data_IF_518318383583
#
_entry.id   IF_518318383583
#
_cell.length_a   1.000
_cell.length_b   1.000
_cell.length_c   1.000
_cell.angle_alpha   90.00
_cell.angle_beta   90.00
_cell.angle_gamma   90.00
#
_symmetry.space_group_name_H-M   'P 1'
#
loop_
_entity.id
_entity.type
_entity.pdbx_description
1 polymer ?
#
# COMPACT_ATOMS: atom_id res chain seq x y z
N UNK A 1 2.74 5.47 3.45
CA UNK A 1 2.81 6.49 5.16
C UNK A 1 1.27 7.11 4.57
N UNK A 2 0.79 7.47 5.59
CA UNK A 2 -0.55 8.74 5.66
C UNK A 2 0.01 10.26 5.07
N UNK A 3 0.12 10.62 3.87
CA UNK A 3 0.98 11.86 3.50
C UNK A 3 0.01 12.78 4.55
N UNK A 4 -0.74 13.07 4.69
CA UNK A 4 -1.51 14.00 5.57
C UNK A 4 -0.99 14.34 7.01
N UNK A 5 -0.24 12.87 7.34
CA UNK A 5 0.36 13.37 8.96
C UNK A 5 1.23 14.54 8.40
N UNK A 6 1.75 15.16 7.64
CA UNK A 6 2.90 16.45 7.01
C UNK A 6 1.63 17.38 7.61
N UNK A 7 0.57 17.72 7.48
CA UNK A 7 -0.70 18.25 7.71
C UNK A 7 -0.81 18.47 8.71
N UNK A 8 -1.59 17.43 9.55
CA UNK A 8 -2.18 17.10 10.21
C UNK A 8 -1.99 17.87 11.77
N UNK A 9 -0.57 18.44 11.93
CA UNK A 9 -0.21 18.83 13.18
C UNK A 9 1.01 19.95 12.40
N UNK A 10 1.28 21.08 12.98
CA UNK A 10 1.95 22.27 13.04
C UNK A 10 3.60 21.87 13.58
N UNK A 11 3.61 21.01 14.51
CA UNK A 11 4.67 19.76 14.60
C UNK A 11 5.13 19.16 13.56
N UNK A 12 5.02 18.51 12.94
CA UNK A 12 5.14 17.89 11.68
C UNK A 12 5.42 18.27 10.24
N UNK A 13 5.71 19.98 10.48
CA UNK A 13 5.59 20.79 8.94
C UNK A 13 6.92 20.36 8.53
N UNK A 14 8.02 19.80 9.59
CA UNK A 14 9.29 19.74 9.67
C UNK A 14 9.76 18.38 8.80
N UNK A 15 8.58 17.51 8.95
CA UNK A 15 9.40 16.10 8.45
C UNK A 15 9.56 15.77 6.90
N UNK A 16 9.18 16.84 6.12
CA UNK A 16 9.77 16.81 4.54
C UNK A 16 11.38 16.80 4.80
N UNK A 17 11.77 17.77 5.35
CA UNK A 17 13.01 18.29 5.71
C UNK A 17 13.82 16.81 6.52
N UNK A 18 13.18 16.38 7.60
CA UNK A 18 13.69 15.30 8.04
C UNK A 18 14.13 14.22 7.55
N UNK A 19 13.17 14.01 6.47
CA UNK A 19 13.20 12.85 5.55
C UNK A 19 14.35 12.92 4.78
N UNK A 20 14.08 14.29 4.17
CA UNK A 20 15.62 14.58 3.16
C UNK A 20 16.54 14.03 3.97
N UNK A 21 16.79 14.64 5.00
CA UNK A 21 18.24 14.94 6.04
C UNK A 21 18.37 13.42 5.68
N UNK A 22 17.71 12.59 6.21
CA UNK A 22 17.60 10.68 5.94
C UNK A 22 17.93 9.78 4.61
N UNK A 23 17.66 10.54 3.82
CA UNK A 23 17.31 10.16 2.60
C UNK A 23 16.15 8.96 2.59
N UNK A 24 15.61 9.55 3.18
CA UNK A 24 14.12 8.56 3.36
C UNK A 24 13.39 8.27 2.01
N UNK A 25 13.39 7.00 1.54
CA UNK A 25 12.28 6.81 0.47
C UNK A 25 10.75 7.04 1.07
N UNK A 26 10.21 7.80 0.57
CA UNK A 26 8.54 8.23 0.61
C UNK A 26 7.69 7.34 -0.36
N UNK A 27 7.00 6.96 0.71
CA UNK A 27 5.60 5.85 -0.28
C UNK A 27 4.72 5.91 0.37
N UNK A 28 3.38 6.62 -0.90
CA UNK A 28 2.26 7.35 0.04
C UNK A 28 0.94 7.11 -0.85
N UNK A 29 0.29 6.66 0.18
CA UNK A 29 -1.39 6.99 -0.83
C UNK A 29 -1.44 7.42 -1.15
N UNK A 30 -2.26 7.98 -2.62
CA UNK A 30 -3.01 8.52 -3.06
C UNK A 30 -4.41 7.96 -3.78
N UNK A 31 -5.47 7.81 -3.45
CA UNK A 31 -6.56 7.05 -3.68
C UNK A 31 -6.72 7.27 -5.28
N UNK A 32 -6.76 8.59 -5.67
CA UNK A 32 -6.99 9.18 -7.03
C UNK A 32 -6.28 10.47 -7.16
N UNK A 33 -6.09 11.24 -7.93
CA UNK A 33 -5.24 12.70 -8.60
C UNK A 33 -6.76 13.49 -8.46
N UNK A 34 -8.31 13.46 -7.88
CA UNK A 34 -9.26 14.64 -8.09
C UNK A 34 -9.91 13.86 -6.41
N UNK A 35 -10.45 15.10 -6.32
CA UNK A 35 -10.75 15.79 -5.12
C UNK A 35 -12.29 14.91 -4.65
N UNK A 36 -12.83 14.84 -5.16
CA UNK A 36 -14.21 14.06 -5.14
C UNK A 36 -13.98 12.58 -4.54
N UNK A 37 -13.11 12.08 -5.86
CA UNK A 37 -12.88 10.42 -5.55
C UNK A 37 -12.51 10.44 -3.78
N UNK A 38 -11.57 11.16 -3.84
CA UNK A 38 -10.05 11.21 -2.87
C UNK A 38 -10.99 11.46 -1.35
N UNK A 39 -11.70 12.40 -1.04
CA UNK A 39 -12.21 13.05 0.36
C UNK A 39 -13.60 12.07 0.05
N UNK A 40 -14.10 11.53 -0.76
CA UNK A 40 -15.61 9.75 -0.51
C UNK A 40 -14.71 8.87 0.12
N UNK A 41 -13.60 8.46 -0.17
CA UNK A 41 -12.43 7.23 0.32
C UNK A 41 -12.36 7.69 1.61
N UNK A 42 -11.79 8.80 1.75
CA UNK A 42 -10.15 9.19 2.81
C UNK A 42 -10.98 10.33 3.93
N UNK A 43 -12.01 11.00 3.36
CA UNK A 43 -12.59 11.95 4.67
C UNK A 43 -12.63 13.57 3.95
N UNK A 44 -13.48 14.15 3.94
CA UNK A 44 -13.30 15.51 4.03
C UNK A 44 -12.55 16.36 4.27
N UNK A 45 -11.75 16.93 2.66
CA UNK A 45 -10.54 18.03 2.66
C UNK A 45 -9.36 16.88 2.87
N UNK A 46 -8.92 15.93 2.69
CA UNK A 46 -8.22 14.87 2.99
C UNK A 46 -7.01 15.36 1.44
N UNK A 47 -8.33 15.52 0.56
CA UNK A 47 -7.22 15.91 -1.13
C UNK A 47 -6.53 17.27 -1.05
N UNK A 48 -7.08 18.31 -0.11
CA UNK A 48 -6.47 20.05 -0.34
C UNK A 48 -4.88 19.31 0.76
N UNK A 49 -5.11 18.52 1.37
CA UNK A 49 -3.86 18.22 2.67
C UNK A 49 -2.75 17.15 1.76
N UNK A 50 -3.30 16.22 1.41
CA UNK A 50 -2.47 15.54 0.42
C UNK A 50 -1.76 15.90 -1.06
N UNK A 51 -2.60 17.07 -1.69
CA UNK A 51 -1.81 17.84 -2.65
C UNK A 51 -1.01 19.20 -2.17
N UNK A 52 -1.20 19.13 -1.09
CA UNK A 52 -0.52 20.17 0.20
C UNK A 52 0.83 19.64 0.41
N UNK A 53 0.71 18.44 1.05
CA UNK A 53 1.80 17.43 1.20
C UNK A 53 3.38 17.07 0.39
N UNK A 54 2.38 16.56 -0.99
CA UNK A 54 3.49 16.69 -2.13
C UNK A 54 3.98 17.66 -2.80
N UNK A 55 3.32 19.13 -2.23
CA UNK A 55 4.09 20.51 -3.14
C UNK A 55 5.55 20.34 -1.99
N UNK A 56 5.12 20.07 -0.84
CA UNK A 56 5.92 20.48 0.08
C UNK A 56 7.22 19.34 -0.09
N UNK A 57 6.98 18.22 -0.30
CA UNK A 57 8.10 17.33 -0.58
C UNK A 57 8.99 17.42 -1.95
N UNK A 58 8.16 17.71 -3.25
CA UNK A 58 8.46 18.02 -4.22
C UNK A 58 9.60 19.40 -3.86
N UNK A 59 8.99 20.38 -3.15
CA UNK A 59 9.67 21.92 -3.17
C UNK A 59 11.45 21.45 -2.11
N UNK A 60 11.19 20.17 -1.58
CA UNK A 60 12.89 19.73 -1.47
C UNK A 60 13.56 18.77 -1.98
N UNK A 61 13.16 18.46 -2.87
CA UNK A 61 13.63 17.62 -3.82
C UNK A 61 13.39 15.95 -4.30
N UNK A 62 11.79 16.14 -3.01
CA UNK A 62 11.55 14.37 -3.53
C UNK A 62 10.42 14.38 -5.02
N UNK A 63 10.72 13.31 -5.52
CA UNK A 63 9.98 12.95 -6.70
C UNK A 63 10.60 13.98 -7.81
N UNK A 64 11.56 14.97 -7.91
CA UNK A 64 12.07 15.78 -8.53
C UNK A 64 12.64 14.87 -10.11
N UNK A 65 12.59 14.79 -11.25
CA UNK A 65 13.55 14.69 -12.07
C UNK A 65 15.07 14.70 -11.52
N UNK A 66 15.92 13.21 -12.33
CA UNK A 66 17.48 12.96 -11.65
C UNK A 66 17.34 13.56 -10.21
N UNK A 67 16.92 13.42 -8.85
CA UNK A 67 16.92 13.49 -7.70
C UNK A 67 16.47 12.43 -7.28
N UNK A 68 18.10 11.75 -6.05
CA UNK A 68 18.13 10.90 -5.12
C UNK A 68 17.07 10.40 -4.28
N UNK A 69 15.76 11.42 -4.23
CA UNK A 69 15.06 11.36 -2.86
C UNK A 69 14.19 10.85 -3.65
N UNK A 70 13.47 9.56 -3.20
CA UNK A 70 12.49 8.79 -3.10
C UNK A 70 11.27 9.23 -2.73
N UNK A 71 10.06 9.40 -4.40
CA UNK A 71 8.63 9.52 -4.43
C UNK A 71 7.91 8.88 -4.72
N UNK A 72 7.33 7.94 -4.31
CA UNK A 72 6.17 6.89 -5.12
C UNK A 72 4.97 7.12 -4.80
N UNK A 73 3.65 6.80 -5.20
CA UNK A 73 2.42 6.88 -4.62
C UNK A 73 1.69 5.65 -4.50
N UNK A 74 0.84 5.57 -3.93
CA UNK A 74 0.04 4.10 -4.24
C UNK A 74 -1.27 4.10 -4.29
N UNK A 75 -1.98 3.51 -5.27
CA UNK A 75 -3.57 3.60 -6.03
C UNK A 75 -3.64 2.36 -5.63
N UNK A 76 -5.14 2.59 -4.99
CA UNK A 76 -6.21 1.07 -4.60
C UNK A 76 -7.67 1.81 -4.91
N UNK A 77 -8.18 0.84 -5.61
CA UNK A 77 -9.31 1.32 -6.17
C UNK A 77 -10.78 1.60 -5.33
N UNK A 78 -11.19 2.48 -5.55
CA UNK A 78 -12.59 2.88 -4.64
C UNK A 78 -13.61 2.21 -5.19
N UNK A 79 -13.54 0.94 -4.59
CA UNK A 79 -14.89 -0.32 -4.46
C UNK A 79 -14.10 -1.68 -4.67
N UNK A 80 -15.00 -2.35 -4.78
CA UNK A 80 -15.13 -3.89 -5.20
C UNK A 80 -14.68 -4.25 -6.28
N UNK A 81 -13.65 -4.15 -6.91
CA UNK A 81 -12.92 -4.71 -8.22
C UNK A 81 -11.62 -4.23 -8.04
N UNK A 82 -10.64 -5.13 -8.81
CA UNK A 82 -9.21 -5.21 -9.09
C UNK A 82 -8.87 -4.03 -9.48
N UNK A 83 -7.82 -3.20 -9.37
CA UNK A 83 -7.04 -2.29 -10.03
C UNK A 83 -6.95 -2.60 -11.97
N UNK A 84 -6.55 -1.72 -13.01
CA UNK A 84 -6.37 -1.66 -13.66
C UNK A 84 -5.09 -1.50 -14.01
N UNK A 85 -4.44 -1.44 -15.19
CA UNK A 85 -3.24 -1.57 -15.57
C UNK A 85 -2.27 -0.17 -14.76
N UNK A 86 -1.20 -0.96 -13.79
CA UNK A 86 -0.65 0.09 -13.55
C UNK A 86 0.63 1.04 -14.29
N UNK A 87 0.82 1.08 -15.07
CA UNK A 87 1.10 2.12 -16.19
C UNK A 87 0.24 2.54 -17.23
N UNK A 88 -0.92 2.28 -17.67
CA UNK A 88 -1.93 3.26 -17.52
C UNK A 88 -2.23 4.22 -16.56
N UNK A 89 -2.51 3.44 -15.44
CA UNK A 89 -2.89 4.66 -14.34
C UNK A 89 -1.47 5.60 -13.97
N UNK A 90 -0.54 4.97 -13.88
CA UNK A 90 0.88 5.92 -13.50
C UNK A 90 0.83 6.82 -14.65
N UNK A 91 0.61 6.60 -16.03
CA UNK A 91 0.22 8.07 -17.02
C UNK A 91 -0.69 9.05 -16.64
N UNK A 92 -1.69 8.52 -16.08
CA UNK A 92 -3.01 9.18 -15.83
C UNK A 92 -2.39 10.00 -14.38
N UNK A 93 -1.99 9.65 -13.45
CA UNK A 93 -1.40 10.54 -12.47
C UNK A 93 -0.33 11.05 -12.37
N UNK A 94 0.37 11.15 -13.04
CA UNK A 94 1.51 11.81 -13.58
C UNK A 94 1.22 13.04 -14.35
N UNK A 95 0.55 12.79 -15.55
CA UNK A 95 0.04 14.00 -15.94
C UNK A 95 -1.73 14.87 -15.30
N UNK A 96 -2.09 14.01 -14.65
CA UNK A 96 -3.16 14.85 -13.55
C UNK A 96 -2.43 16.05 -12.98
N UNK A 97 -1.66 15.34 -12.08
CA UNK A 97 -0.92 15.62 -10.67
C UNK A 97 0.12 16.86 -11.31
N UNK A 98 0.49 16.82 -12.26
CA UNK A 98 1.54 17.61 -13.11
C UNK A 98 0.68 18.63 -13.85
N UNK A 99 -0.40 18.80 -14.38
CA UNK A 99 -1.17 19.79 -15.43
C UNK A 99 -2.08 20.82 -14.06
N UNK A 100 -2.29 19.63 -13.15
CA UNK A 100 -3.38 20.40 -12.01
C UNK A 100 -2.03 20.93 -11.26
N UNK A 101 -1.69 20.47 -10.96
CA UNK A 101 -1.17 20.74 -9.47
C UNK A 101 0.68 21.18 -9.26
N UNK A 102 1.29 20.92 -10.62
CA UNK A 102 2.86 21.02 -10.24
C UNK A 102 3.58 20.26 -9.55
N UNK A 103 2.79 18.97 -9.51
CA UNK A 103 3.51 17.81 -8.94
C UNK A 103 4.12 16.74 -10.11
N UNK A 104 5.45 16.63 -9.00
CA UNK A 104 6.02 15.50 -9.61
C UNK A 104 6.46 14.05 -8.65
N UNK A 105 6.00 12.95 -8.97
CA UNK A 105 6.72 11.74 -8.80
C UNK A 105 7.14 10.41 -9.31
N UNK A 106 7.88 9.49 -9.13
CA UNK A 106 8.73 8.48 -9.47
C UNK A 106 7.60 7.29 -10.02
N UNK A 107 6.94 6.60 -9.51
CA UNK A 107 6.14 5.47 -10.03
C UNK A 107 4.94 5.99 -8.95
N UNK A 108 3.81 5.29 -9.57
CA UNK A 108 2.74 4.48 -8.64
C UNK A 108 2.59 3.50 -8.84
N UNK A 109 2.08 3.02 -7.57
CA UNK A 109 1.98 1.52 -7.07
C UNK A 109 0.39 0.96 -7.10
N UNK A 110 -0.24 0.35 -7.97
CA UNK A 110 -1.91 0.13 -8.04
C UNK A 110 -1.31 -1.40 -7.10
N UNK A 111 -2.66 -1.13 -5.84
CA UNK A 111 -2.70 -2.81 -4.66
C UNK A 111 -4.42 -3.12 -4.92
N UNK A 112 -4.36 -3.95 -4.34
CA UNK A 112 -5.74 -4.61 -4.67
C UNK A 112 -5.88 -4.55 -3.33
N UNK A 113 -7.35 -3.90 -2.93
CA UNK A 113 -8.18 -4.06 -1.83
C UNK A 113 -8.20 -5.81 -0.78
N UNK A 114 -8.00 -5.96 0.03
CA UNK A 114 -7.86 -6.86 0.90
C UNK A 114 -9.21 -6.85 1.05
N UNK A 115 -9.99 -7.58 0.90
CA UNK A 115 -11.29 -8.37 1.87
C UNK A 115 -11.17 -8.09 3.32
N UNK A 116 -10.52 -7.76 4.42
CA UNK A 116 -10.22 -7.43 5.53
C UNK A 116 -10.72 -6.04 6.35
N UNK A 117 -10.70 -6.22 7.61
CA UNK A 117 -11.19 -5.21 8.63
C UNK A 117 -12.31 -4.19 7.71
N UNK A 118 -12.17 -3.00 7.38
CA UNK A 118 -12.64 -1.82 7.23
C UNK A 118 -13.30 -2.12 5.81
N UNK A 119 -12.82 -2.89 4.47
CA UNK A 119 -13.08 -3.11 3.63
C UNK A 119 -13.89 -4.17 3.14
N UNK A 120 -13.91 -5.04 4.61
CA UNK A 120 -14.90 -6.41 4.50
C UNK A 120 -16.29 -6.17 5.01
N UNK A 121 -16.31 -4.69 5.93
CA UNK A 121 -16.99 -4.65 6.68
C UNK A 121 -18.13 -3.43 5.36
N UNK A 122 -17.31 -3.12 4.68
CA UNK A 122 -18.03 -2.42 3.14
C UNK A 122 -18.70 -3.49 2.30
N UNK A 123 -17.62 -4.58 2.06
CA UNK A 123 -18.52 -5.38 1.36
C UNK A 123 -19.14 -5.91 1.85
N UNK A 124 -19.39 -6.56 2.72
CA UNK A 124 -20.36 -7.09 3.95
C UNK A 124 -22.06 -6.41 3.50
N UNK A 125 -21.86 -4.90 4.21
CA UNK A 125 -22.91 -3.33 4.02
C UNK A 125 -23.41 -2.84 2.54
N UNK A 126 -22.47 -3.93 1.53
CA UNK A 126 -22.96 -3.32 0.07
C UNK A 126 -23.66 -4.54 -0.77
N UNK A 127 -23.48 -5.93 0.15
CA UNK A 127 -23.84 -6.76 -0.43
C UNK A 127 -22.94 -7.23 -1.19
N UNK A 128 -21.85 -6.84 -1.89
CA UNK A 128 -20.66 -6.85 -2.64
C UNK A 128 -19.72 -8.35 -2.34
N UNK A 129 -19.86 -8.56 -1.38
CA UNK A 129 -18.69 -9.98 -0.35
C UNK A 129 -18.54 -10.69 -1.71
N UNK A 130 -19.53 -11.88 -1.32
CA UNK A 130 -19.53 -12.86 -2.46
C UNK A 130 -18.95 -12.84 -3.83
N UNK A 131 -19.62 -11.95 -4.86
CA UNK A 131 -18.95 -11.60 -5.84
C UNK A 131 -17.32 -11.13 -6.26
N UNK A 132 -17.24 -10.38 -5.09
CA UNK A 132 -15.49 -9.56 -4.78
C UNK A 132 -14.82 -11.09 -4.69
N UNK A 133 -15.00 -12.04 -3.71
CA UNK A 133 -14.42 -12.83 -3.47
C UNK A 133 -14.31 -13.91 -4.53
N UNK A 134 -14.89 -14.19 -5.62
CA UNK A 134 -15.45 -14.93 -6.76
C UNK A 134 -14.24 -14.14 -7.76
N UNK A 135 -14.48 -12.72 -7.64
CA UNK A 135 -13.60 -12.17 -8.69
C UNK A 135 -11.84 -12.22 -8.74
N UNK A 136 -12.04 -12.43 -6.96
CA UNK A 136 -10.27 -12.75 -6.67
C UNK A 136 -10.06 -13.87 -6.80
N UNK A 137 -10.74 -15.20 -7.45
CA UNK A 137 -10.57 -16.17 -7.47
C UNK A 137 -10.34 -16.80 -8.76
N UNK A 138 -11.12 -15.60 -9.33
CA UNK A 138 -11.16 -16.27 -11.13
C UNK A 138 -10.05 -15.32 -11.59
N UNK A 139 -9.21 -14.27 -10.96
CA UNK A 139 -8.59 -13.49 -11.35
C UNK A 139 -7.08 -14.18 -10.98
N UNK A 140 -7.27 -15.67 -10.04
CA UNK A 140 -5.97 -15.88 -9.76
C UNK A 140 -4.87 -15.72 -10.73
N UNK A 141 -3.90 -15.53 -10.44
CA UNK A 141 -2.41 -15.89 -11.28
C UNK A 141 -1.27 -16.13 -10.68
N UNK A 142 -0.85 -17.31 -11.06
CA UNK A 142 0.37 -18.24 -10.49
C UNK A 142 1.97 -17.32 -10.83
N UNK A 143 1.99 -16.11 -11.50
CA UNK A 143 2.89 -15.71 -11.39
C UNK A 143 3.09 -14.70 -10.52
N UNK A 144 1.92 -14.08 -9.87
CA UNK A 144 1.55 -13.48 -8.93
C UNK A 144 2.09 -13.62 -7.74
N UNK A 145 1.75 -15.19 -8.10
CA UNK A 145 2.31 -16.12 -6.28
C UNK A 145 3.59 -16.35 -6.08
N UNK A 146 4.15 -16.36 -7.59
CA UNK A 146 5.43 -16.55 -7.08
C UNK A 146 6.59 -15.18 -6.90
N UNK A 147 5.74 -14.30 -6.95
CA UNK A 147 6.23 -12.96 -6.65
C UNK A 147 5.41 -12.44 -4.91
N UNK A 148 4.50 -12.79 -4.14
CA UNK A 148 4.06 -12.58 -3.25
C UNK A 148 5.47 -12.39 -1.83
N UNK A 149 5.37 -10.95 -1.27
CA UNK A 149 5.95 -10.61 -0.70
C UNK A 149 6.25 -11.43 0.79
N UNK A 150 5.46 -12.71 0.98
CA UNK A 150 5.11 -13.52 2.54
C UNK A 150 6.50 -14.88 2.10
N UNK A 151 6.65 -14.67 0.91
CA UNK A 151 7.91 -15.43 0.42
C UNK A 151 9.28 -15.37 0.53
N UNK A 152 9.58 -13.79 1.29
CA UNK A 152 10.86 -13.31 1.13
C UNK A 152 10.59 -12.67 2.67
N UNK A 153 9.31 -12.13 3.28
CA UNK A 153 9.68 -10.64 4.59
C UNK A 153 8.70 -11.30 5.69
N UNK A 154 8.86 -10.98 6.04
CA UNK A 154 8.00 -11.56 7.97
C UNK A 154 7.47 -9.84 8.14
N UNK A 155 6.27 -9.74 8.56
CA UNK A 155 5.83 -8.70 9.70
C UNK A 155 6.18 -9.40 11.30
N UNK A 156 7.04 -8.22 12.13
CA UNK A 156 7.22 -7.75 13.28
C UNK A 156 6.32 -6.84 14.20
N UNK A 157 5.63 -7.36 14.67
CA UNK A 157 4.71 -6.47 15.29
C UNK A 157 5.20 -5.65 16.39
N UNK A 158 5.02 -4.70 17.06
CA UNK A 158 5.34 -3.47 18.56
C UNK A 158 5.66 -4.50 19.06
N UNK A 159 4.95 -5.22 19.88
CA UNK A 159 5.28 -5.94 20.90
C UNK A 159 6.20 -7.46 20.38
N UNK A 160 6.57 -7.47 19.49
CA UNK A 160 7.75 -8.34 18.98
C UNK A 160 7.00 -10.07 18.09
N UNK A 161 6.15 -9.53 18.62
CA UNK A 161 5.45 -11.04 17.59
C UNK A 161 5.36 -11.03 15.65
N UNK A 162 5.51 -12.59 15.29
CA UNK A 162 6.31 -12.57 14.43
C UNK A 162 5.23 -13.65 13.65
N UNK A 163 4.59 -12.82 12.05
CA UNK A 163 3.70 -12.37 11.00
C UNK A 163 4.06 -13.02 9.51
N UNK A 164 3.75 -13.65 8.84
CA UNK A 164 4.08 -13.83 7.62
C UNK A 164 3.88 -12.58 6.76
N UNK A 165 2.91 -12.21 6.45
CA UNK A 165 2.65 -10.44 6.85
C UNK A 165 1.56 -9.61 7.33
N UNK A 166 2.10 -8.20 7.20
CA UNK A 166 1.02 -7.67 7.88
C UNK A 166 -0.62 -7.53 7.92
N UNK A 167 -0.70 -8.19 6.68
CA UNK A 167 -2.35 -8.76 6.70
C UNK A 167 -2.73 -10.16 8.03
N UNK A 168 -1.41 -10.86 8.14
CA UNK A 168 -1.91 -12.20 9.47
C UNK A 168 -1.83 -11.35 10.48
N UNK A 169 -0.66 -10.30 10.23
CA UNK A 169 -0.77 -9.44 11.89
C UNK A 169 -2.27 -8.69 11.88
N UNK A 170 -2.87 -8.06 11.03
CA UNK A 170 -4.22 -7.38 11.65
C UNK A 170 -4.97 -8.32 12.07
N UNK A 171 -5.11 -9.89 11.25
CA UNK A 171 -5.78 -10.94 11.71
C UNK A 171 -5.56 -11.84 12.75
N UNK A 172 -4.22 -11.57 13.25
CA UNK A 172 -3.75 -12.46 14.45
C UNK A 172 -3.10 -13.86 14.12
N UNK A 173 -2.98 -13.90 13.27
CA UNK A 173 -2.44 -14.83 12.41
C UNK A 173 -0.79 -15.36 12.58
N UNK A 174 -0.44 -15.61 13.71
CA UNK A 174 0.89 -15.75 13.76
C UNK A 174 1.38 -16.31 13.35
N UNK A 175 2.87 -16.74 12.60
CA UNK A 175 3.71 -17.65 11.52
C UNK A 175 3.45 -19.16 12.17
N UNK A 176 3.35 -19.94 11.50
CA UNK A 176 3.26 -21.26 11.58
C UNK A 176 4.18 -22.04 12.46
N UNK A 177 5.17 -21.72 13.00
CA UNK A 177 6.37 -22.06 13.22
C UNK A 177 6.56 -21.81 14.79
N UNK A 178 7.70 -22.83 15.24
CA UNK A 178 8.05 -22.66 17.17
C UNK A 178 8.63 -21.04 17.32
N UNK A 179 9.18 -20.20 16.61
CA UNK A 179 9.90 -19.44 16.92
C UNK A 179 8.84 -18.06 16.44
N UNK A 180 8.01 -17.67 17.57
CA UNK A 180 6.95 -17.04 16.78
C UNK A 180 7.35 -15.80 17.81
N UNK A 181 8.36 -15.44 18.14
CA UNK A 181 8.66 -13.88 18.81
C UNK A 181 10.30 -13.84 18.28
N UNK A 182 10.00 -12.51 17.86
CA UNK A 182 12.02 -11.58 17.56
C UNK A 182 12.98 -12.32 18.63
N UNK A 183 12.74 -12.20 19.85
CA UNK A 183 13.49 -12.86 20.45
C UNK A 183 14.19 -13.56 20.15
N UNK A 184 13.71 -14.84 19.94
CA UNK A 184 14.27 -16.26 19.63
C UNK A 184 14.40 -16.42 18.36
N UNK A 185 14.56 -15.08 17.26
CA UNK A 185 14.69 -15.15 16.08
C UNK A 185 15.71 -16.64 15.66
N UNK A 186 15.48 -17.37 15.15
CA UNK A 186 16.19 -18.23 14.03
C UNK A 186 16.33 -18.18 12.65
N UNK A 187 16.73 -18.14 11.81
CA UNK A 187 16.76 -17.61 10.26
C UNK A 187 16.33 -19.08 9.73
N UNK A 188 17.23 -20.48 9.76
CA UNK A 188 17.09 -21.31 9.44
C UNK A 188 15.59 -22.09 9.32
N UNK A 189 14.47 -21.76 10.90
CA UNK A 189 14.20 -22.41 11.82
C UNK A 189 12.53 -21.50 10.94
N UNK A 190 12.57 -20.45 10.25
CA UNK A 190 11.62 -19.27 9.88
C UNK A 190 11.67 -19.13 8.50
N UNK A 191 12.98 -19.53 7.88
CA UNK A 191 13.09 -19.91 6.21
C UNK A 191 12.34 -21.63 5.79
N UNK A 192 12.44 -21.98 6.95
CA UNK A 192 11.52 -23.66 6.60
C UNK A 192 10.06 -23.90 7.04
N UNK A 193 9.40 -22.78 7.29
CA UNK A 193 8.03 -22.96 7.70
C UNK A 193 7.25 -22.63 6.65
N UNK A 194 5.86 -23.28 6.87
CA UNK A 194 4.44 -22.93 6.45
C UNK A 194 4.15 -21.77 6.31
N UNK A 195 4.09 -20.59 5.05
CA UNK A 195 2.99 -19.49 5.26
C UNK A 195 1.64 -20.19 5.47
N UNK A 196 1.53 -19.02 6.70
CA UNK A 196 -0.01 -19.41 6.98
C UNK A 196 -0.83 -18.27 6.01
N UNK A 197 -1.83 -19.30 5.58
CA UNK A 197 -3.00 -18.84 4.54
C UNK A 197 -3.93 -18.78 4.37
N UNK A 198 -4.82 -17.64 4.30
CA UNK A 198 -6.20 -16.88 4.51
C UNK A 198 -6.81 -16.39 3.20
N UNK A 199 -8.57 -16.73 3.87
CA UNK A 199 -9.26 -15.95 2.14
C UNK A 199 -8.53 -14.28 1.83
N UNK A 200 -7.77 -13.71 2.42
CA UNK A 200 -6.79 -12.34 2.18
C UNK A 200 -6.08 -12.53 1.58
N UNK A 201 -5.93 -13.59 1.25
CA UNK A 201 -4.33 -13.69 -0.11
C UNK A 201 -4.86 -14.25 -1.27
N UNK A 202 -5.97 -14.54 -1.39
CA UNK A 202 -6.57 -14.25 -2.93
C UNK A 202 -6.28 -12.81 -3.31
N UNK A 203 -6.25 -11.96 -2.80
CA UNK A 203 -6.19 -10.42 -2.96
C UNK A 203 -4.85 -10.15 -3.55
N UNK A 204 -3.86 -10.88 -2.75
CA UNK A 204 -2.55 -10.94 -2.99
C UNK A 204 -1.83 -11.58 -4.61
N UNK A 205 -2.60 -12.70 -4.60
CA UNK A 205 -2.81 -13.53 -5.68
C UNK A 205 -3.16 -13.59 -6.97
N UNK A 206 -4.26 -12.15 -7.12
CA UNK A 206 -5.18 -11.60 -7.84
C UNK A 206 -5.02 -11.24 -9.39
N UNK A 207 -4.43 -11.10 -10.73
CA UNK A 207 -4.79 -10.25 -11.49
C UNK A 207 -3.17 -10.32 -11.52
N UNK A 208 -2.66 -8.41 -11.77
CA UNK A 208 -1.31 -8.69 -11.53
C UNK A 208 -0.25 -8.16 -10.11
N UNK A 209 -1.35 -9.36 -9.32
CA UNK A 209 -1.06 -8.92 -7.81
C UNK A 209 -0.49 -8.15 -7.03
N UNK A 210 -0.08 -8.05 -5.78
CA UNK A 210 -0.31 -6.55 -4.64
C UNK A 210 0.62 -6.62 -3.21
N UNK A 211 1.62 -6.20 -3.76
CA UNK A 211 2.74 -5.30 -2.74
C UNK A 211 2.65 -4.27 -1.99
N UNK A 212 3.29 -4.12 -1.41
CA UNK A 212 3.94 -2.50 -1.18
C UNK A 212 4.89 -2.34 -2.44
N UNK A 213 5.40 -2.52 -3.05
CA UNK A 213 5.74 -2.43 -4.95
C UNK A 213 4.76 -2.11 -5.88
N UNK A 214 3.75 -2.39 -5.89
CA UNK A 214 2.51 -2.34 -6.73
C UNK A 214 2.38 -4.08 -7.02
N UNK A 215 1.84 -3.75 -8.52
CA UNK A 215 2.02 -5.11 -9.48
C UNK A 215 2.96 -5.98 -9.12
N UNK A 216 2.97 -7.27 -8.76
CA UNK A 216 4.44 -8.63 -9.13
C UNK A 216 4.50 -9.14 -10.10
N UNK A 217 3.88 -8.60 -11.22
CA UNK A 217 3.61 -9.29 -12.89
C UNK A 217 3.85 -8.34 -13.23
#
# INVERSE_FOLDING_TARGET
SNLTIIRANKKYYDLPQFFKKHNIHVISSMPHYTRGKTDKQRGEGVFDKSIKALQELNAVGYGMPDSSLRLDLVYNPSGAFLPGDQAALERDFKKALLEDFDIEFHNLFAITNLPIARFLDYLIASENYEDYMYSLVEAYNPTAVANVMCTNTISVSWDGWLYDCDFNQMLGLKVASKITHIKEYNEDILNNRNILISQHCYGCTAGAGSSCQGSVT
#
